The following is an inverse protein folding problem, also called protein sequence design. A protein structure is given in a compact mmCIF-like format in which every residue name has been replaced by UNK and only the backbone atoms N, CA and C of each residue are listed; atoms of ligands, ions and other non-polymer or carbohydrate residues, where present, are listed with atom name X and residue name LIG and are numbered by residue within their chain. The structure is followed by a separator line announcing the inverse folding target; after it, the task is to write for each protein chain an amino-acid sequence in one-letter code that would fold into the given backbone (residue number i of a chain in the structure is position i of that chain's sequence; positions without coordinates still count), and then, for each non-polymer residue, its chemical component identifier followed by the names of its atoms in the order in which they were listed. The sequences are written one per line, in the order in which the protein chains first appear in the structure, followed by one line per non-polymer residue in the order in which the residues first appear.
data_IF_385176130169
#
_entry.id   IF_385176130169
#
_cell.length_a   1.000
_cell.length_b   1.000
_cell.length_c   1.000
_cell.angle_alpha   90.00
_cell.angle_beta   90.00
_cell.angle_gamma   90.00
#
_symmetry.space_group_name_H-M   'P 1'
#
loop_
_entity.id
_entity.type
_entity.pdbx_description
1 polymer ?
#
# COMPACT_ATOMS: atom_id res chain seq x y z
N UNK A 1 -18.41 -9.96 -2.35
CA UNK A 1 -16.75 -10.64 -2.73
C UNK A 1 -15.96 -10.73 -1.69
N UNK A 2 -15.60 -12.33 -1.18
CA UNK A 2 -14.79 -12.91 0.03
C UNK A 2 -13.26 -12.74 -0.64
N UNK A 3 -13.13 -12.00 -0.04
CA UNK A 3 -11.17 -11.61 -0.62
C UNK A 3 -10.65 -12.55 0.00
N UNK A 4 -9.56 -13.44 -0.12
CA UNK A 4 -8.45 -14.14 0.47
C UNK A 4 -7.04 -13.90 0.58
N UNK A 5 -6.56 -14.81 1.00
CA UNK A 5 -4.72 -14.24 1.42
C UNK A 5 -4.59 -14.57 -0.18
N UNK A 6 -3.17 -13.56 -0.67
CA UNK A 6 -2.65 -13.36 -2.05
C UNK A 6 -1.15 -14.19 -1.88
N UNK A 7 -1.07 -15.78 -2.77
CA UNK A 7 0.64 -15.75 -2.71
C UNK A 7 1.19 -15.24 -4.11
N UNK A 8 2.31 -14.64 -3.19
CA UNK A 8 2.66 -13.57 -4.27
C UNK A 8 4.30 -14.88 -5.05
N UNK A 9 4.77 -15.60 -4.01
CA UNK A 9 5.67 -16.38 -4.40
C UNK A 9 5.71 -17.50 -3.25
N UNK A 10 6.87 -18.44 -3.06
CA UNK A 10 6.91 -19.72 -2.09
C UNK A 10 7.17 -18.83 -1.01
N UNK A 11 7.80 -17.55 -0.92
CA UNK A 11 8.00 -17.22 0.58
C UNK A 11 7.32 -16.10 0.85
N UNK A 12 6.75 -15.40 0.33
CA UNK A 12 6.50 -13.78 0.33
C UNK A 12 4.51 -14.34 -0.21
N UNK A 13 3.67 -13.72 0.96
CA UNK A 13 2.33 -14.28 1.36
C UNK A 13 1.44 -12.82 1.69
N UNK A 14 0.68 -12.31 0.91
CA UNK A 14 0.06 -11.54 1.36
C UNK A 14 -1.42 -11.51 2.19
N UNK A 15 -1.76 -11.58 3.29
CA UNK A 15 -2.58 -11.87 4.04
C UNK A 15 -3.90 -10.76 4.45
N UNK A 16 -5.16 -11.04 4.06
CA UNK A 16 -5.93 -10.36 4.43
C UNK A 16 -5.87 -9.84 5.94
N UNK A 17 -5.93 -8.53 6.09
CA UNK A 17 -6.34 -7.98 7.32
C UNK A 17 -7.24 -8.31 8.49
N UNK A 18 -6.78 -8.71 9.45
CA UNK A 18 -7.41 -9.26 10.60
C UNK A 18 -7.38 -8.45 12.00
N UNK A 19 -8.14 -8.50 12.36
CA UNK A 19 -8.12 -7.73 14.17
C UNK A 19 -7.07 -8.18 15.21
N UNK A 20 -6.74 -9.20 14.76
CA UNK A 20 -5.66 -9.45 15.74
C UNK A 20 -4.16 -9.20 15.21
N UNK A 21 -4.11 -8.87 14.12
CA UNK A 21 -2.80 -8.61 13.56
C UNK A 21 -2.28 -6.99 14.14
N UNK A 22 -3.87 -6.11 15.13
CA UNK A 22 -3.24 -4.87 15.69
C UNK A 22 -1.61 -4.86 16.31
N UNK A 23 -1.04 -5.88 17.00
CA UNK A 23 -0.61 -5.82 18.05
C UNK A 23 1.18 -5.93 17.29
N UNK A 24 1.29 -6.71 16.02
CA UNK A 24 2.23 -7.05 15.00
C UNK A 24 2.46 -6.07 14.33
N UNK A 25 1.25 -5.30 13.99
CA UNK A 25 1.41 -4.15 13.26
C UNK A 25 1.87 -3.15 13.91
N UNK A 26 1.75 -2.73 15.46
CA UNK A 26 2.27 -1.30 15.92
C UNK A 26 3.29 -1.72 16.28
N UNK A 27 3.96 -3.42 16.97
CA UNK A 27 5.21 -3.21 17.05
C UNK A 27 6.34 -3.04 15.78
N UNK A 28 5.86 -3.42 14.99
CA UNK A 28 6.66 -3.03 13.65
C UNK A 28 6.78 -1.97 13.51
N UNK A 29 5.80 -1.13 13.53
CA UNK A 29 5.49 0.36 13.71
C UNK A 29 6.58 1.28 14.23
N UNK A 30 6.31 0.36 15.78
CA UNK A 30 7.65 0.34 16.73
C UNK A 30 8.76 1.17 16.79
N UNK A 31 8.91 -0.24 16.20
CA UNK A 31 10.42 -0.53 16.38
C UNK A 31 11.19 0.12 14.99
N UNK A 32 10.27 1.01 14.14
CA UNK A 32 10.70 1.19 13.15
C UNK A 32 9.97 2.67 12.44
N UNK A 33 9.98 3.69 13.40
CA UNK A 33 9.79 5.13 13.73
C UNK A 33 10.38 6.50 12.77
N UNK A 34 11.66 5.91 13.22
CA UNK A 34 12.56 6.62 12.71
C UNK A 34 12.60 6.90 11.18
N UNK A 35 12.59 5.40 10.90
CA UNK A 35 12.15 5.19 8.90
C UNK A 35 11.43 5.53 8.65
N UNK A 36 10.22 5.37 8.68
CA UNK A 36 8.32 5.04 8.53
C UNK A 36 8.01 6.63 8.77
N UNK A 37 8.23 7.22 9.89
CA UNK A 37 7.77 8.75 9.61
C UNK A 37 8.32 9.75 9.25
N UNK A 38 9.57 9.66 7.79
CA UNK A 38 10.28 10.35 6.93
C UNK A 38 8.85 10.16 6.15
N UNK A 39 7.96 9.61 5.57
CA UNK A 39 7.09 9.72 4.55
C UNK A 39 5.86 9.38 4.75
N UNK A 40 5.46 8.97 6.19
CA UNK A 40 3.91 8.30 7.05
C UNK A 40 3.43 8.96 7.66
N UNK A 41 2.45 10.00 7.75
CA UNK A 41 2.42 11.00 8.98
C UNK A 41 1.50 10.19 9.77
N UNK A 42 0.74 8.89 9.87
CA UNK A 42 0.21 8.39 10.72
C UNK A 42 1.39 7.57 11.57
N UNK A 43 2.58 7.80 11.49
CA UNK A 43 3.16 7.08 12.30
C UNK A 43 2.98 8.18 13.84
N UNK A 44 2.72 9.32 13.47
CA UNK A 44 2.95 10.06 14.42
C UNK A 44 1.64 9.68 15.09
N UNK A 45 0.48 9.09 14.93
CA UNK A 45 -0.81 9.37 15.45
C UNK A 45 -0.66 8.03 16.12
N UNK A 46 0.07 6.80 15.71
CA UNK A 46 -0.29 5.55 16.41
C UNK A 46 1.12 5.52 17.71
N UNK A 47 0.43 6.11 18.68
CA UNK A 47 1.64 6.04 19.96
C UNK A 47 1.23 5.02 20.67
N UNK A 48 0.21 4.47 20.72
CA UNK A 48 -0.09 2.72 21.11
C UNK A 48 -0.68 1.68 20.10
N UNK A 49 -0.48 0.61 20.58
CA UNK A 49 -1.91 -0.55 20.09
C UNK A 49 -2.74 -0.17 19.93
N UNK A 50 -3.58 0.67 20.80
CA UNK A 50 -4.80 1.33 21.03
C UNK A 50 -5.34 1.98 19.53
N UNK A 51 -4.31 2.59 19.14
CA UNK A 51 -4.92 3.45 17.73
C UNK A 51 -4.58 2.73 16.26
N UNK A 52 -3.70 1.66 16.31
CA UNK A 52 -3.11 0.81 15.61
C UNK A 52 -4.47 -0.34 15.66
N UNK A 53 -5.18 -0.25 16.64
CA UNK A 53 -6.62 -1.35 17.10
C UNK A 53 -7.51 -0.48 16.28
N UNK A 54 -7.57 0.97 16.41
CA UNK A 54 -8.78 1.68 15.68
C UNK A 54 -8.49 1.94 14.41
N UNK A 55 -7.38 1.63 14.28
CA UNK A 55 -7.16 1.83 12.54
C UNK A 55 -7.65 0.23 11.74
N UNK A 56 -6.93 -0.42 12.64
CA UNK A 56 -7.08 -1.95 12.05
C UNK A 56 -9.11 -2.12 11.90
N UNK A 57 -9.67 -1.52 12.85
CA UNK A 57 -11.24 -1.88 12.98
C UNK A 57 -11.80 -1.29 12.14
N UNK A 58 -11.19 0.74 11.37
CA UNK A 58 -11.96 0.97 10.44
C UNK A 58 -11.45 0.71 9.23
N UNK A 59 -10.53 -0.27 9.22
CA UNK A 59 -10.51 -1.01 7.73
C UNK A 59 -11.54 -2.28 7.74
N UNK A 60 -11.49 -3.31 9.12
CA UNK A 60 -11.97 -4.79 9.18
C UNK A 60 -13.95 -4.29 9.02
N UNK A 61 -14.16 -3.46 9.80
CA UNK A 61 -15.57 -2.56 10.02
C UNK A 61 -15.62 -1.95 8.79
N UNK A 62 -15.11 -1.94 7.48
CA UNK A 62 -15.49 -0.82 6.22
C UNK A 62 -16.67 -1.80 5.49
N UNK A 63 -17.99 -1.40 5.76
CA UNK A 63 -19.22 -1.57 4.79
C UNK A 63 -19.22 -1.26 3.45
N UNK A 64 -18.51 -0.29 3.37
CA UNK A 64 -18.76 0.49 2.16
C UNK A 64 -17.24 -0.02 0.61
N UNK A 65 -16.63 -0.57 1.63
CA UNK A 65 -15.09 -1.69 1.27
C UNK A 65 -14.56 -0.34 0.16
N UNK A 66 -14.16 0.33 0.91
CA UNK A 66 -13.49 1.85 0.27
C UNK A 66 -12.42 1.95 0.56
N UNK A 67 -11.86 0.75 1.69
CA UNK A 67 -10.49 0.48 1.62
C UNK A 67 -10.01 -1.09 1.74
N UNK A 68 -8.88 -1.95 1.56
CA UNK A 68 -8.50 -3.27 1.50
C UNK A 68 -7.55 -2.98 2.01
N UNK A 69 -7.27 -3.96 3.15
CA UNK A 69 -5.29 -3.95 3.51
C UNK A 69 -4.49 -5.30 4.02
N UNK A 70 -3.74 -5.39 3.12
CA UNK A 70 -3.04 -6.93 3.65
C UNK A 70 -1.70 -6.48 4.21
N UNK A 71 -1.28 -7.72 5.26
CA UNK A 71 -0.10 -7.93 5.65
C UNK A 71 0.46 -8.18 5.18
N UNK A 72 1.95 -7.93 4.78
CA UNK A 72 2.99 -8.52 3.91
C UNK A 72 3.71 -9.68 4.80
N UNK A 73 4.01 -10.57 4.90
CA UNK A 73 4.77 -11.94 5.17
C UNK A 73 5.50 -12.43 4.30
N UNK A 74 7.20 -12.49 5.27
CA UNK A 74 8.03 -12.85 3.98
C UNK A 74 8.95 -14.15 5.00
N UNK A 75 8.61 -15.27 4.75
CA UNK A 75 8.82 -16.47 5.17
C UNK A 75 9.09 -16.69 6.92
N UNK A 76 7.62 -16.43 6.91
CA UNK A 76 6.53 -16.19 8.38
C UNK A 76 6.85 -15.39 9.07
N UNK A 77 7.22 -14.18 8.63
CA UNK A 77 7.66 -13.07 9.19
C UNK A 77 6.62 -11.62 9.04
N UNK A 78 6.42 -11.25 9.87
CA UNK A 78 4.97 -9.60 9.03
C UNK A 78 6.52 -8.84 8.81
N UNK A 79 6.54 -7.68 7.79
CA UNK A 79 7.51 -7.01 6.92
C UNK A 79 6.63 -5.88 6.65
N UNK A 80 5.37 -5.28 6.75
CA UNK A 80 4.82 -4.15 6.31
C UNK A 80 3.58 -4.78 5.81
N UNK A 81 2.72 -3.82 5.67
CA UNK A 81 1.29 -3.62 4.85
C UNK A 81 1.43 -2.89 3.38
N UNK A 82 0.21 -3.72 2.54
CA UNK A 82 0.00 -2.84 1.26
C UNK A 82 -1.65 -2.99 0.93
N UNK A 83 -2.30 -2.13 0.62
CA UNK A 83 -3.73 -2.23 0.80
C UNK A 83 -4.13 -0.73 -0.28
N UNK A 84 -5.37 -1.13 -0.68
CA UNK A 84 -6.21 -0.05 -1.65
C UNK A 84 -6.68 0.81 -0.60
N UNK A 85 -6.88 1.70 -1.09
CA UNK A 85 -8.00 3.24 -1.08
C UNK A 85 -8.15 3.48 -1.91
N UNK A 86 -9.32 4.89 -1.38
CA UNK A 86 -9.96 5.59 -2.13
C UNK A 86 -10.69 4.28 -3.57
N UNK A 87 -11.25 3.49 -3.03
CA UNK A 87 -11.81 2.34 -3.93
C UNK A 87 -13.21 3.10 -4.34
N UNK A 88 -13.76 3.24 -5.35
CA UNK A 88 -14.40 4.00 -6.26
C UNK A 88 -15.13 2.81 -7.59
N UNK A 89 -15.65 1.81 -7.10
CA UNK A 89 -16.17 1.49 -8.25
C UNK A 89 -16.87 1.75 -9.07
N UNK A 90 -17.30 3.11 -9.20
CA UNK A 90 -18.37 3.99 -10.42
C UNK A 90 -17.29 4.25 -11.26
N UNK A 91 -16.63 4.97 -11.14
CA UNK A 91 -15.38 4.97 -11.26
C UNK A 91 -14.22 3.96 -12.05
N UNK A 92 -13.89 3.12 -11.50
CA UNK A 92 -13.56 1.42 -11.90
C UNK A 92 -12.29 2.40 -11.30
N UNK A 93 -11.72 2.77 -10.40
CA UNK A 93 -10.32 3.80 -9.77
C UNK A 93 -10.14 2.98 -8.73
N UNK A 94 -8.81 2.94 -8.11
CA UNK A 94 -7.84 2.82 -6.68
C UNK A 94 -6.52 2.89 -6.81
N UNK A 95 -6.38 3.92 -5.54
CA UNK A 95 -5.01 3.98 -4.70
C UNK A 95 -4.29 2.55 -4.36
N UNK A 96 -3.25 2.18 -4.36
CA UNK A 96 -2.36 1.54 -4.13
C UNK A 96 -1.52 2.36 -2.88
N UNK A 97 -1.53 1.98 -1.85
CA UNK A 97 -0.79 2.06 -0.77
C UNK A 97 0.17 1.03 0.17
N UNK A 98 1.01 1.54 0.51
CA UNK A 98 2.34 0.34 1.01
C UNK A 98 3.23 0.94 2.05
N UNK A 99 4.09 -0.15 2.82
CA UNK A 99 5.47 0.46 3.41
C UNK A 99 5.68 -1.17 3.80
N UNK A 100 7.10 -0.65 4.40
CA UNK A 100 8.06 -2.31 5.04
C UNK A 100 8.75 -1.44 5.81
N UNK A 101 8.88 -2.47 7.09
CA UNK A 101 9.80 -2.02 7.60
C UNK A 101 11.26 -2.14 7.28
N UNK A 102 12.36 -1.04 7.70
CA UNK A 102 13.69 -0.89 7.08
C UNK A 102 14.59 -1.67 6.45
N UNK A 103 14.82 -3.04 7.58
CA UNK A 103 15.47 -3.90 6.88
C UNK A 103 15.12 -4.94 5.72
N UNK A 104 13.63 -4.59 5.34
CA UNK A 104 13.43 -5.18 4.36
C UNK A 104 13.41 -4.48 3.10
N UNK A 105 13.68 -3.48 2.88
CA UNK A 105 13.39 -2.02 2.11
C UNK A 105 14.72 -2.74 0.90
N UNK A 106 14.57 -2.08 -0.40
CA UNK A 106 15.65 -2.62 -1.48
C UNK A 106 15.78 -3.84 -1.72
N UNK A 107 14.81 -5.17 -1.29
CA UNK A 107 15.20 -6.26 -1.62
C UNK A 107 14.24 -6.88 -2.78
N UNK A 108 13.48 -6.02 -3.48
CA UNK A 108 12.50 -6.51 -4.66
C UNK A 108 11.36 -6.86 -3.96
N UNK A 109 10.86 -6.80 -2.37
CA UNK A 109 9.87 -7.66 -1.92
C UNK A 109 8.48 -6.74 -2.62
N UNK A 110 8.52 -5.41 -2.13
CA UNK A 110 7.62 -4.76 -2.29
C UNK A 110 7.27 -4.47 -3.80
N UNK A 111 8.16 -4.29 -4.75
CA UNK A 111 8.11 -4.79 -6.40
C UNK A 111 6.89 -5.59 -6.60
N UNK A 112 7.07 -7.00 -5.87
CA UNK A 112 6.82 -8.01 -6.17
C UNK A 112 5.18 -8.19 -5.96
N UNK A 113 5.21 -7.78 -4.55
CA UNK A 113 4.30 -7.39 -3.68
C UNK A 113 2.37 -6.77 -5.12
N UNK A 114 3.16 -5.35 -5.03
CA UNK A 114 2.52 -4.51 -6.29
C UNK A 114 2.42 -5.47 -7.53
N UNK A 115 3.34 -5.55 -8.13
CA UNK A 115 2.79 -6.37 -9.00
C UNK A 115 1.69 -7.01 -8.72
N UNK A 116 1.63 -8.58 -8.14
CA UNK A 116 0.48 -8.88 -7.67
C UNK A 116 -0.65 -8.31 -7.06
N UNK A 117 -0.79 -7.32 -6.61
CA UNK A 117 -1.81 -6.88 -6.23
C UNK A 117 -2.30 -5.57 -8.03
N UNK A 118 -1.78 -5.34 -8.64
CA UNK A 118 -2.17 -5.51 -9.79
C UNK A 118 -3.23 -6.00 -10.32
N UNK A 119 -2.32 -7.69 -10.58
CA UNK A 119 -3.29 -8.78 -11.45
C UNK A 119 -4.59 -8.67 -10.53
N UNK A 120 -4.38 -8.80 -8.77
CA UNK A 120 -5.74 -8.68 -8.32
C UNK A 120 -7.19 -7.59 -8.59
N UNK A 121 -6.16 -6.45 -8.62
CA UNK A 121 -7.29 -5.36 -9.13
C UNK A 121 -7.32 -5.26 -10.17
N UNK A 122 -7.12 -5.74 -11.32
CA UNK A 122 -7.36 -5.45 -12.88
C UNK A 122 -8.20 -7.33 -13.47
N UNK A 123 -7.99 -8.12 -12.63
CA UNK A 123 -8.58 -9.31 -13.15
C UNK A 123 -9.57 -9.75 -12.21
N UNK A 124 -9.55 -9.55 -11.09
CA UNK A 124 -10.58 -9.81 -9.54
C UNK A 124 -11.59 -9.07 -9.26
N UNK A 125 -10.94 -7.57 -9.25
CA UNK A 125 -12.16 -6.08 -8.59
C UNK A 125 -12.46 -5.41 -9.87
N UNK A 126 -11.11 -6.00 -11.26
CA UNK A 126 -12.22 -5.59 -12.70
C UNK A 126 -11.63 -3.83 -12.60
N UNK A 127 -11.30 -3.93 -12.14
CA UNK A 127 -10.65 -1.62 -12.49
C UNK A 127 -10.34 -1.57 -13.55
N UNK A 128 -10.29 -0.05 -13.51
CA UNK A 128 -9.70 0.32 -15.32
C UNK A 128 -8.70 0.90 -15.02
N UNK A 129 -8.05 2.07 -13.66
CA UNK A 129 -7.24 2.68 -12.92
C UNK A 129 -6.66 2.39 -11.75
N UNK A 130 -5.20 1.97 -12.13
CA UNK A 130 -4.39 2.51 -10.60
C UNK A 130 -4.11 3.21 -10.44
N UNK A 131 -4.24 4.04 -9.30
CA UNK A 131 -3.31 5.06 -8.87
C UNK A 131 -1.88 4.82 -8.11
N UNK A 132 -0.69 5.27 -7.68
CA UNK A 132 0.35 5.34 -6.94
C UNK A 132 0.36 6.81 -6.57
N UNK A 133 0.90 7.43 -4.93
CA UNK A 133 1.04 8.61 -5.05
C UNK A 133 1.92 8.78 -4.01
N UNK A 134 3.56 8.94 -4.30
CA UNK A 134 4.75 8.86 -3.56
C UNK A 134 5.34 10.36 -3.30
N UNK A 135 5.12 10.54 -1.79
CA UNK A 135 6.51 11.70 -1.14
C UNK A 135 7.25 12.27 -2.38
N UNK A 136 7.41 13.41 -2.61
CA UNK A 136 8.51 13.58 -3.60
C UNK A 136 9.79 13.67 -3.02
N UNK A 137 11.21 13.20 -3.69
CA UNK A 137 12.21 13.28 -3.03
C UNK A 137 12.08 11.31 -2.54
N UNK A 138 10.82 11.10 -2.28
CA UNK A 138 10.73 9.37 -2.01
C UNK A 138 11.54 8.23 -2.78
N UNK A 139 12.57 8.53 -3.09
CA UNK A 139 13.15 7.70 -4.73
C UNK A 139 13.02 6.24 -4.29
N UNK A 140 12.74 5.89 -3.59
CA UNK A 140 12.97 4.32 -3.00
C UNK A 140 11.40 3.88 -3.55
N UNK A 141 9.99 4.76 -2.57
CA UNK A 141 8.73 4.40 -2.89
C UNK A 141 8.68 5.08 -4.50
N UNK A 142 8.93 5.79 -5.40
CA UNK A 142 8.72 6.17 -6.73
C UNK A 142 9.50 4.67 -7.89
N UNK A 143 10.25 4.39 -7.18
CA UNK A 143 11.06 3.56 -8.56
C UNK A 143 10.05 2.18 -8.65
N UNK A 144 9.26 1.99 -7.67
CA UNK A 144 8.89 0.86 -7.64
C UNK A 144 7.64 1.23 -8.79
N UNK A 145 7.02 2.01 -9.24
CA UNK A 145 6.14 2.26 -9.93
C UNK A 145 6.54 2.78 -11.49
N UNK A 146 7.82 3.44 -11.16
CA UNK A 146 8.57 3.68 -12.38
C UNK A 146 8.61 2.18 -13.23
N UNK A 147 9.46 1.07 -12.51
CA UNK A 147 10.15 0.12 -13.01
C UNK A 147 8.83 -1.33 -13.23
N UNK A 148 7.37 -0.80 -12.83
CA UNK A 148 6.58 -1.15 -13.40
C UNK A 148 5.72 -0.97 -14.46
N UNK A 149 6.28 -0.02 -15.11
CA UNK A 149 5.64 1.30 -16.05
C UNK A 149 4.15 1.81 -16.40
N UNK A 150 4.16 2.71 -14.77
CA UNK A 150 3.35 3.63 -14.28
C UNK A 150 3.58 4.41 -15.18
N UNK A 151 2.71 5.52 -15.74
CA UNK A 151 2.84 6.68 -16.25
C UNK A 151 2.87 7.46 -14.69
N UNK A 152 4.34 8.97 -15.12
CA UNK A 152 3.64 9.93 -13.64
C UNK A 152 2.96 10.89 -14.68
N UNK A 153 2.07 10.98 -13.91
CA UNK A 153 0.93 12.31 -14.59
C UNK A 153 1.15 13.77 -14.29
N UNK A 154 2.34 13.56 -13.17
CA UNK A 154 2.58 14.65 -12.72
C UNK A 154 2.77 15.54 -11.06
N UNK A 155 2.86 16.53 -10.37
CA UNK A 155 3.11 16.71 -9.00
C UNK A 155 1.20 17.22 -8.46
N UNK A 156 0.99 16.56 -7.65
CA UNK A 156 0.26 17.25 -6.55
C UNK A 156 0.63 18.21 -5.54
N UNK A 157 0.72 19.07 -5.89
CA UNK A 157 1.49 20.45 -4.68
C UNK A 157 0.72 20.45 -3.23
N UNK A 158 1.13 20.06 -2.54
CA UNK A 158 1.02 20.26 -0.73
C UNK A 158 -0.01 19.06 -0.56
N UNK A 159 -0.26 17.66 -1.37
CA UNK A 159 -1.14 16.76 -1.32
C UNK A 159 -1.14 16.33 -0.10
N UNK A 160 -0.31 15.99 0.67
CA UNK A 160 -0.44 14.96 2.12
C UNK A 160 0.54 16.19 3.23
N UNK A 161 -0.62 16.49 4.23
CA UNK A 161 -0.20 16.78 5.84
C UNK A 161 0.60 15.98 6.10
N UNK A 162 1.85 16.40 6.75
CA UNK A 162 2.86 16.38 7.89
C UNK A 162 2.40 17.07 8.64
N UNK A 163 3.16 16.80 10.25
CA UNK A 163 2.44 17.40 11.43
C UNK A 163 3.44 18.49 11.64
N UNK A 164 4.60 18.89 10.57
CA UNK A 164 5.18 20.30 10.56
C UNK A 164 5.01 21.01 9.21
N UNK A 165 4.43 20.59 7.93
CA UNK A 165 4.78 20.74 6.43
C UNK A 165 3.33 20.19 6.05
N UNK A 166 3.52 20.50 5.02
CA UNK A 166 2.85 19.84 3.55
C UNK A 166 3.95 19.56 2.57
N UNK A 167 3.81 18.16 2.30
CA UNK A 167 4.69 17.81 0.84
C UNK A 167 3.79 17.73 -0.18
N UNK A 168 4.53 17.71 -1.32
CA UNK A 168 4.04 17.91 -3.00
C UNK A 168 4.28 15.75 -3.36
N UNK A 169 3.18 15.13 -3.70
CA UNK A 169 3.43 13.77 -4.15
C UNK A 169 3.47 13.77 -5.78
N UNK A 170 4.70 12.63 -5.93
CA UNK A 170 4.38 12.15 -7.68
C UNK A 170 3.27 11.23 -7.60
N UNK A 171 2.37 11.65 -8.79
CA UNK A 171 1.24 11.31 -9.02
C UNK A 171 1.44 9.66 -10.31
N UNK A 172 1.69 8.74 -9.57
CA UNK A 172 1.87 7.27 -10.76
C UNK A 172 0.36 6.93 -11.14
N UNK A 173 0.20 6.99 -12.45
CA UNK A 173 -0.97 5.84 -12.81
C UNK A 173 -0.94 4.51 -13.86
N UNK A 174 -1.47 3.78 -14.35
CA UNK A 174 -1.46 2.34 -14.45
C UNK A 174 -2.94 2.00 -15.05
N UNK A 175 -3.52 2.25 -16.65
CA UNK A 175 -4.97 1.87 -17.36
C UNK A 175 -4.56 0.35 -17.37
N UNK A 176 -5.70 -0.66 -16.82
CA UNK A 176 -5.60 -1.74 -17.52
C UNK A 176 -5.73 -1.88 -18.90
N UNK A 177 -5.86 -1.38 -19.69
CA UNK A 177 -5.50 -1.57 -21.37
C UNK A 177 -4.03 -1.53 -21.35
N UNK A 178 -3.09 -0.57 -20.60
CA UNK A 178 -1.76 -0.55 -20.96
C UNK A 178 -1.22 -1.77 -20.02
N UNK A 179 -1.52 -2.41 -18.99
CA UNK A 179 -1.03 -3.38 -18.17
C UNK A 179 -1.19 -4.92 -19.05
N UNK A 180 -2.53 -5.19 -19.90
CA UNK A 180 -2.64 -5.96 -20.88
C UNK A 180 -1.93 -5.69 -22.10
N UNK A 181 -1.45 -5.06 -22.83
CA UNK A 181 0.06 -4.85 -23.29
C UNK A 181 0.89 -5.49 -23.03
N UNK A 182 1.39 -5.10 -21.71
CA UNK A 182 2.77 -5.72 -21.07
C UNK A 182 2.81 -6.90 -20.51
N UNK A 183 1.29 -7.91 -20.55
CA UNK A 183 0.96 -8.98 -20.63
C UNK A 183 -0.27 -9.82 -21.10
N UNK A 184 0.23 -10.16 -22.87
CA UNK A 184 -0.55 -10.41 -23.72
C UNK A 184 -0.95 -12.22 -22.96
#
# INVERSE_FOLDING_TARGET
MIINDISVNQTIILKVLALIDYQTIYYAIDQNRSHLRKWLPFVDFSKSSKDTLAFVKSVVDDVERRQEVFTIWVDGEFVGLIGLKDIDFLNRRVEIGYWLIERMTGKGIMTLCVEKMIEFIFETLEMNRIQIKCGVGNSKSSAIPKRIGFLLEGIERQGEKHPDKYIDLEVYSLLQKEWQKLHP
#
